data_IF_527257951122
#
_entry.id   IF_527257951122
#
_cell.length_a   1.000
_cell.length_b   1.000
_cell.length_c   1.000
_cell.angle_alpha   90.00
_cell.angle_beta   90.00
_cell.angle_gamma   90.00
#
_symmetry.space_group_name_H-M   'P 1'
#
loop_
_entity.id
_entity.type
_entity.pdbx_description
1 polymer ?
#
# COMPACT_ATOMS: atom_id res chain seq x y z
N UNK A 1 -8.06 -33.75 -32.56
CA UNK A 1 -8.81 -33.45 -31.16
C UNK A 1 -9.67 -32.89 -31.31
N UNK A 2 -10.92 -33.29 -30.14
CA UNK A 2 -11.74 -32.27 -30.19
C UNK A 2 -12.26 -30.81 -29.96
N UNK A 3 -12.61 -29.72 -30.55
CA UNK A 3 -12.85 -28.38 -30.82
C UNK A 3 -12.89 -28.05 -28.97
N UNK A 4 -14.14 -28.79 -28.34
CA UNK A 4 -13.83 -28.38 -26.96
C UNK A 4 -12.57 -28.65 -25.90
N UNK A 5 -11.85 -29.64 -25.99
CA UNK A 5 -10.37 -30.27 -25.75
C UNK A 5 -9.50 -29.43 -26.06
N UNK A 6 -9.53 -28.89 -26.96
CA UNK A 6 -8.84 -27.65 -27.47
C UNK A 6 -8.88 -26.48 -25.94
N UNK A 7 -10.10 -25.69 -26.64
CA UNK A 7 -10.50 -24.78 -26.15
C UNK A 7 -10.28 -24.50 -24.20
N UNK A 8 -10.45 -26.38 -23.49
CA UNK A 8 -10.40 -26.25 -22.36
C UNK A 8 -9.05 -26.11 -22.35
N UNK A 9 -7.67 -26.54 -23.18
CA UNK A 9 -6.42 -26.27 -22.90
C UNK A 9 -6.22 -25.03 -23.26
N UNK A 10 -6.77 -24.25 -24.00
CA UNK A 10 -6.35 -22.34 -23.70
C UNK A 10 -6.53 -21.98 -22.57
N UNK A 11 -7.97 -22.44 -21.75
CA UNK A 11 -8.35 -21.46 -20.65
C UNK A 11 -7.34 -22.08 -19.41
N UNK A 12 -6.87 -23.34 -19.49
CA UNK A 12 -5.84 -23.90 -18.56
C UNK A 12 -4.33 -23.42 -18.59
N UNK A 13 -4.31 -23.03 -19.60
CA UNK A 13 -2.62 -22.04 -20.20
C UNK A 13 -2.81 -21.08 -19.71
N UNK A 14 -3.69 -20.16 -20.00
CA UNK A 14 -4.24 -18.51 -19.91
C UNK A 14 -3.97 -19.04 -18.18
N UNK A 15 -5.14 -19.84 -17.29
CA UNK A 15 -5.49 -19.52 -15.74
C UNK A 15 -3.75 -20.08 -14.94
N UNK A 16 -2.77 -20.70 -15.89
CA UNK A 16 -1.94 -21.64 -15.41
C UNK A 16 -0.72 -20.18 -15.26
N UNK A 17 -0.83 -19.22 -16.70
CA UNK A 17 0.21 -18.08 -16.53
C UNK A 17 -0.37 -17.00 -15.97
N UNK A 18 -1.31 -16.66 -15.65
CA UNK A 18 -1.97 -15.48 -14.54
C UNK A 18 -1.96 -16.22 -13.22
N UNK A 19 -1.60 -17.06 -12.76
CA UNK A 19 -1.22 -17.41 -11.47
C UNK A 19 0.03 -17.91 -11.38
N UNK A 20 0.71 -17.91 -12.28
CA UNK A 20 2.38 -17.75 -12.56
C UNK A 20 2.58 -16.36 -12.39
N UNK A 21 2.15 -15.50 -12.83
CA UNK A 21 2.16 -13.92 -12.87
C UNK A 21 1.93 -13.36 -11.62
N UNK A 22 0.94 -13.44 -10.67
CA UNK A 22 0.52 -13.00 -9.80
C UNK A 22 1.05 -13.65 -8.92
N UNK A 23 1.97 -15.31 -8.40
CA UNK A 23 2.76 -15.27 -7.83
C UNK A 23 4.02 -15.03 -7.84
N UNK A 24 4.60 -14.29 -8.75
CA UNK A 24 5.82 -13.69 -8.88
C UNK A 24 5.35 -12.37 -8.80
N UNK A 25 4.43 -11.54 -8.83
CA UNK A 25 4.08 -10.00 -8.45
C UNK A 25 3.80 -10.40 -6.93
N UNK A 26 3.69 -11.11 -6.21
CA UNK A 26 3.31 -11.40 -4.66
C UNK A 26 4.62 -11.58 -4.31
N UNK A 27 5.27 -12.53 -4.77
CA UNK A 27 6.50 -12.99 -3.90
C UNK A 27 7.43 -11.52 -3.80
N UNK A 28 7.38 -11.01 -4.84
CA UNK A 28 8.73 -9.51 -4.86
C UNK A 28 7.78 -8.40 -4.56
N UNK A 29 6.49 -8.28 -4.34
CA UNK A 29 5.87 -7.23 -3.32
C UNK A 29 6.16 -7.74 -1.81
N UNK A 30 6.11 -8.89 -1.67
CA UNK A 30 6.05 -9.10 -0.17
C UNK A 30 7.78 -9.31 0.35
N UNK A 31 8.55 -8.86 -0.43
CA UNK A 31 10.02 -9.27 -0.19
C UNK A 31 9.82 -8.17 0.86
N UNK A 32 10.95 -8.58 2.37
CA UNK A 32 11.41 -7.38 3.31
C UNK A 32 11.99 -6.05 2.72
N UNK A 33 12.81 -6.32 1.61
CA UNK A 33 14.06 -5.55 1.02
C UNK A 33 13.25 -4.28 0.27
N UNK A 34 11.78 -4.67 0.01
CA UNK A 34 10.97 -3.51 -0.60
C UNK A 34 9.71 -3.79 0.09
N UNK A 35 10.07 -3.33 1.31
CA UNK A 35 8.59 -2.81 2.33
C UNK A 35 9.24 -2.19 2.96
N UNK A 36 9.13 -1.23 1.85
CA UNK A 36 8.95 0.54 2.13
C UNK A 36 8.55 1.31 0.77
N UNK A 37 8.47 2.32 0.67
CA UNK A 37 8.02 3.30 -0.51
C UNK A 37 8.87 3.14 -1.71
N UNK A 38 8.12 2.89 -2.64
CA UNK A 38 9.01 2.47 -4.55
C UNK A 38 8.77 3.44 -5.30
N UNK A 39 9.36 4.46 -6.13
CA UNK A 39 9.35 5.13 -7.11
C UNK A 39 8.16 6.40 -6.58
N UNK A 40 7.09 6.13 -7.48
CA UNK A 40 5.72 6.91 -7.11
C UNK A 40 4.79 6.73 -5.98
N UNK A 41 5.69 5.89 -5.11
CA UNK A 41 4.36 5.14 -3.86
C UNK A 41 4.60 5.97 -3.52
N UNK A 42 5.92 6.66 -3.21
CA UNK A 42 6.06 7.83 -2.32
C UNK A 42 5.54 9.18 -2.37
N UNK A 43 4.29 9.47 -3.37
CA UNK A 43 3.49 10.39 -3.27
C UNK A 43 2.23 10.18 -3.46
N UNK A 44 1.66 8.74 -4.01
CA UNK A 44 0.14 8.42 -4.54
C UNK A 44 -0.24 7.58 -2.89
N UNK A 45 0.68 6.66 -2.42
CA UNK A 45 -0.05 6.13 -0.97
C UNK A 45 0.11 7.38 0.12
N UNK A 46 0.78 8.30 0.52
CA UNK A 46 0.43 9.39 1.64
C UNK A 46 -0.41 10.11 0.86
N UNK A 47 -1.03 10.20 -0.45
CA UNK A 47 -2.18 11.15 -0.81
C UNK A 47 -3.38 10.30 -0.78
N UNK A 48 -3.52 9.10 -0.73
CA UNK A 48 -4.45 8.48 -0.67
C UNK A 48 -4.33 7.86 1.02
N UNK A 49 -3.43 7.72 2.18
CA UNK A 49 -3.68 7.87 3.03
C UNK A 49 -4.21 9.38 3.85
N UNK A 50 -4.18 10.26 3.18
CA UNK A 50 -4.30 11.44 3.69
C UNK A 50 -5.78 11.65 3.01
N UNK A 51 -6.64 11.11 2.09
CA UNK A 51 -7.67 11.48 1.61
C UNK A 51 -8.45 10.86 2.52
N UNK A 52 -8.33 9.46 2.79
CA UNK A 52 -9.00 8.73 3.45
C UNK A 52 -9.19 8.91 5.09
N UNK A 53 -7.69 10.11 5.39
CA UNK A 53 -8.28 10.45 7.07
C UNK A 53 -8.93 11.80 6.92
N UNK A 54 -8.95 12.46 5.82
CA UNK A 54 -9.96 13.90 5.29
C UNK A 54 -11.17 13.00 5.82
N UNK A 55 -11.71 11.92 5.12
CA UNK A 55 -12.92 11.36 4.83
C UNK A 55 -13.68 10.80 6.43
N UNK A 56 -12.51 10.76 7.07
CA UNK A 56 -12.68 10.05 8.63
C UNK A 56 -12.64 8.62 8.66
N UNK A 57 -12.05 7.80 7.60
CA UNK A 57 -11.62 6.29 7.61
C UNK A 57 -9.82 6.80 8.50
N UNK A 58 -10.21 5.61 9.74
CA UNK A 58 -9.08 5.23 9.99
C UNK A 58 -8.26 3.90 9.47
N UNK A 59 -7.43 3.91 9.15
CA UNK A 59 -6.53 3.21 8.81
C UNK A 59 -5.63 2.32 9.81
N UNK A 60 -5.06 1.00 9.48
CA UNK A 60 -4.56 0.79 10.43
C UNK A 60 -3.53 -0.02 9.54
N UNK A 61 -2.49 -0.55 10.62
CA UNK A 61 -0.57 -0.85 10.23
C UNK A 61 -0.59 -1.87 11.13
N UNK A 62 0.08 -3.25 10.89
CA UNK A 62 0.28 -4.18 11.81
C UNK A 62 1.72 -4.62 11.34
N UNK A 63 2.60 -4.67 12.54
CA UNK A 63 3.83 -5.27 11.77
C UNK A 63 3.72 -6.72 12.67
N UNK A 64 3.56 -8.21 12.12
CA UNK A 64 3.86 -9.39 12.35
C UNK A 64 5.11 -9.49 13.12
N UNK A 65 6.29 -8.62 12.92
CA UNK A 65 7.67 -9.18 13.81
C UNK A 65 7.75 -8.77 15.19
N UNK A 66 7.19 -7.32 15.61
CA UNK A 66 7.27 -6.53 16.24
C UNK A 66 5.80 -6.97 17.37
N UNK A 67 4.90 -7.45 17.03
CA UNK A 67 3.22 -7.63 17.03
C UNK A 67 3.15 -6.09 17.45
N UNK A 68 2.94 -5.18 16.76
CA UNK A 68 2.59 -3.52 16.79
C UNK A 68 2.03 -3.02 15.63
N UNK A 69 1.40 -2.08 16.36
CA UNK A 69 0.45 -1.56 15.26
C UNK A 69 1.01 0.11 14.95
N UNK A 70 1.02 0.36 14.15
CA UNK A 70 2.04 2.12 13.72
C UNK A 70 0.97 3.44 13.56
N UNK A 71 1.60 4.32 14.33
CA UNK A 71 1.11 5.54 14.29
C UNK A 71 1.94 6.62 13.76
N UNK A 72 1.47 7.54 12.96
CA UNK A 72 1.87 9.01 12.50
C UNK A 72 1.41 9.73 14.17
N UNK A 73 2.06 11.01 14.38
CA UNK A 73 2.22 11.49 15.51
C UNK A 73 2.15 13.13 14.86
N UNK A 74 1.14 14.13 14.43
CA UNK A 74 1.37 15.45 14.24
C UNK A 74 1.53 16.01 14.87
N UNK A 75 3.21 17.00 15.35
CA UNK A 75 3.07 18.04 16.31
C UNK A 75 2.90 19.41 15.52
N UNK A 76 2.10 20.23 16.63
CA UNK A 76 2.03 21.76 16.49
C UNK A 76 3.33 22.35 16.06
N UNK A 77 3.74 22.94 15.37
CA UNK A 77 5.27 23.49 14.78
C UNK A 77 5.32 24.74 16.47
N UNK A 78 4.79 25.34 16.92
CA UNK A 78 5.08 26.51 18.41
C UNK A 78 5.30 25.39 19.47
N UNK A 79 4.93 24.29 19.09
CA UNK A 79 5.72 23.63 20.28
C UNK A 79 6.01 22.17 19.95
N UNK A 80 6.57 21.64 19.24
CA UNK A 80 7.14 20.49 18.59
C UNK A 80 7.86 20.22 19.62
N UNK A 81 9.07 20.76 20.25
CA UNK A 81 10.00 19.83 21.25
C UNK A 81 9.35 19.36 22.45
N UNK A 82 8.59 20.05 23.13
CA UNK A 82 8.06 19.86 24.63
C UNK A 82 7.31 18.80 23.84
N UNK A 83 6.17 18.54 22.75
CA UNK A 83 4.74 17.44 22.37
C UNK A 83 5.93 16.34 22.32
N UNK A 84 7.21 16.58 21.18
CA UNK A 84 7.75 15.40 21.12
C UNK A 84 8.34 14.34 22.23
N UNK A 85 8.70 15.28 23.36
CA UNK A 85 9.08 14.39 24.51
C UNK A 85 7.91 14.16 24.98
N UNK A 86 6.92 14.96 25.64
CA UNK A 86 5.87 14.22 25.87
C UNK A 86 5.06 12.42 25.83
N UNK A 87 5.17 12.69 24.41
CA UNK A 87 4.65 11.80 23.28
C UNK A 87 5.69 10.71 23.67
N UNK A 88 7.05 10.60 23.40
CA UNK A 88 7.93 10.08 24.08
C UNK A 88 8.40 9.44 24.61
N UNK A 89 7.86 10.22 26.12
CA UNK A 89 7.82 9.73 27.63
C UNK A 89 6.26 8.66 27.59
N UNK A 90 5.53 8.85 27.02
CA UNK A 90 4.40 7.54 27.14
C UNK A 90 4.54 6.47 26.28
N UNK A 91 5.23 6.79 24.94
CA UNK A 91 5.67 5.53 23.96
C UNK A 91 6.30 4.57 24.99
N UNK A 92 7.48 5.46 25.58
CA UNK A 92 8.75 4.39 26.55
C UNK A 92 7.99 3.82 27.47
N UNK A 93 6.89 4.54 28.36
CA UNK A 93 6.09 3.93 29.07
C UNK A 93 5.45 2.76 28.72
N UNK A 94 4.86 2.46 27.58
CA UNK A 94 4.07 1.52 26.93
C UNK A 94 5.45 0.87 25.97
N UNK A 95 6.48 0.88 26.00
CA UNK A 95 7.51 -0.29 25.28
C UNK A 95 7.17 -0.56 23.96
N UNK A 96 7.34 1.55 23.34
CA UNK A 96 7.45 1.38 21.65
C UNK A 96 8.41 0.01 21.31
N UNK A 97 8.08 -0.51 20.49
CA UNK A 97 9.21 -1.03 19.35
C UNK A 97 9.59 -0.45 18.11
N UNK A 98 9.12 0.04 17.72
CA UNK A 98 9.71 1.27 16.37
C UNK A 98 9.75 2.85 16.83
N UNK A 99 10.92 2.99 16.82
CA UNK A 99 10.81 4.85 16.20
C UNK A 99 10.90 5.75 15.04
N UNK A 100 10.63 6.42 14.71
CA UNK A 100 10.91 7.19 13.09
C UNK A 100 11.11 8.51 13.51
N UNK A 101 12.10 9.40 13.56
CA UNK A 101 11.89 10.97 13.48
C UNK A 101 11.77 11.22 11.92
N UNK A 102 10.72 12.19 11.65
CA UNK A 102 10.73 13.23 10.53
C UNK A 102 11.52 14.02 10.39
N UNK A 103 11.96 14.42 9.67
CA UNK A 103 13.17 15.70 9.60
C UNK A 103 12.32 16.87 8.60
N UNK A 104 11.24 16.60 7.52
CA UNK A 104 10.61 17.32 6.71
C UNK A 104 9.64 18.17 7.05
N UNK A 105 8.71 17.38 8.01
CA UNK A 105 7.74 17.80 8.41
C UNK A 105 7.87 17.51 10.30
N UNK A 106 6.59 18.34 10.88
CA UNK A 106 6.79 18.26 12.31
C UNK A 106 5.97 16.75 12.91
N UNK A 107 6.51 16.07 12.43
CA UNK A 107 5.87 14.70 13.32
C UNK A 107 6.38 13.64 13.79
N UNK A 108 6.31 12.38 14.41
CA UNK A 108 7.02 11.49 14.66
C UNK A 108 6.13 10.46 14.35
N UNK A 109 6.85 8.81 14.11
CA UNK A 109 6.33 7.75 13.93
C UNK A 109 6.44 6.72 15.04
N UNK A 110 5.58 6.04 15.36
CA UNK A 110 5.88 4.69 16.64
C UNK A 110 5.33 3.86 16.49
N UNK A 111 6.04 2.30 16.18
CA UNK A 111 5.06 1.18 16.40
C UNK A 111 5.02 0.72 17.95
N UNK A 112 3.58 0.87 18.20
CA UNK A 112 3.01 0.31 19.96
C UNK A 112 2.81 -0.91 19.78
N UNK A 113 3.17 -2.10 20.77
CA UNK A 113 2.75 -3.25 21.33
C UNK A 113 1.05 -3.37 20.90
N UNK A 114 0.36 -4.02 20.48
CA UNK A 114 -1.28 -4.41 20.26
C UNK A 114 -2.15 -4.58 22.09
N UNK A 115 -1.38 -4.88 23.03
CA UNK A 115 -1.95 -4.56 23.85
C UNK A 115 -2.06 -3.51 24.57
N UNK A 116 -0.88 -2.44 24.19
CA UNK A 116 -1.11 -1.11 24.63
C UNK A 116 -1.40 0.13 23.58
N UNK A 117 -1.18 -0.32 22.67
CA UNK A 117 -1.81 0.62 21.88
C UNK A 117 -3.06 1.38 21.87
N UNK A 118 -4.25 0.97 22.33
CA UNK A 118 -5.59 1.84 22.65
C UNK A 118 -5.09 2.22 23.98
N UNK A 119 -4.19 2.17 25.15
CA UNK A 119 -3.98 3.37 25.85
C UNK A 119 -3.32 4.02 25.34
N UNK A 120 -1.83 3.90 24.95
CA UNK A 120 -1.29 4.97 23.88
C UNK A 120 -2.64 5.92 23.59
N UNK A 121 -3.06 5.95 22.72
CA UNK A 121 -3.84 6.25 21.85
C UNK A 121 -4.76 7.32 22.81
N UNK A 122 -5.33 6.67 23.90
CA UNK A 122 -6.11 7.32 24.66
C UNK A 122 -5.26 8.61 25.74
N UNK A 123 -4.21 8.28 25.99
CA UNK A 123 -3.08 9.29 26.41
C UNK A 123 -2.76 10.11 25.49
N UNK A 124 -2.69 10.12 24.27
CA UNK A 124 -2.17 11.32 23.61
C UNK A 124 -3.63 11.66 23.14
N UNK A 125 -4.71 11.48 23.11
CA UNK A 125 -5.48 12.38 22.33
C UNK A 125 -6.11 13.55 23.53
N UNK A 126 -5.54 13.45 24.70
CA UNK A 126 -5.62 14.97 26.07
C UNK A 126 -4.42 15.78 25.52
N UNK A 127 -4.40 15.90 24.27
CA UNK A 127 -2.92 16.38 24.06
C UNK A 127 -3.38 17.59 22.55
N UNK A 128 -4.30 16.95 22.23
CA UNK A 128 -5.14 17.76 21.15
C UNK A 128 -4.06 17.31 19.56
N UNK A 129 -3.49 16.50 19.77
CA UNK A 129 -2.99 16.51 18.17
C UNK A 129 -3.71 15.48 16.97
N UNK A 130 -2.74 15.43 16.11
CA UNK A 130 -3.89 14.49 14.45
C UNK A 130 -2.80 13.53 15.04
N UNK A 131 -3.79 12.18 15.22
CA UNK A 131 -2.84 11.37 15.14
C UNK A 131 -3.48 10.59 13.69
N UNK A 132 -2.55 9.92 13.26
CA UNK A 132 -2.70 9.26 11.55
C UNK A 132 -2.24 7.80 11.98
N UNK A 133 -3.11 6.83 12.26
CA UNK A 133 -2.80 5.32 12.45
C UNK A 133 -2.44 4.91 10.38
N UNK A 134 -1.57 3.98 10.69
CA UNK A 134 -0.50 3.70 9.45
C UNK A 134 0.53 3.05 9.73
N UNK A 135 1.17 3.07 8.18
CA UNK A 135 2.13 3.22 7.93
C UNK A 135 2.93 4.27 8.31
N UNK A 136 4.48 4.67 8.33
CA UNK A 136 5.13 5.56 8.17
C UNK A 136 5.13 6.10 7.34
N UNK A 137 4.76 7.44 6.92
CA UNK A 137 5.25 8.31 6.02
C UNK A 137 6.86 8.64 5.68
N UNK A 138 6.95 8.54 4.06
CA UNK A 138 7.72 8.89 3.73
C UNK A 138 8.45 10.23 4.27
N UNK A 139 9.88 10.78 4.53
CA UNK A 139 10.23 11.85 5.02
C UNK A 139 10.30 12.57 3.69
N UNK A 140 9.29 13.60 2.85
CA UNK A 140 8.74 14.78 2.47
C UNK A 140 8.41 15.58 2.69
N UNK A 141 8.47 17.09 2.49
CA UNK A 141 8.29 18.29 2.73
C UNK A 141 6.57 18.02 2.58
N UNK A 142 5.55 18.40 3.73
CA UNK A 142 4.56 18.50 3.41
C UNK A 142 3.96 17.51 3.28
N UNK A 143 4.46 16.10 3.61
CA UNK A 143 3.87 14.82 2.68
C UNK A 143 2.31 14.58 3.58
N UNK A 144 2.50 14.68 4.43
CA UNK A 144 1.00 14.75 5.55
C UNK A 144 -0.07 15.15 5.60
N UNK A 145 0.01 16.56 4.44
CA UNK A 145 -1.44 17.38 4.32
C UNK A 145 -1.19 17.38 2.05
N UNK A 146 -0.56 16.45 1.66
CA UNK A 146 -0.40 16.53 0.19
C UNK A 146 -1.00 15.71 0.04
N UNK A 147 -1.66 16.06 -1.23
CA UNK A 147 -3.61 15.25 -1.70
C UNK A 147 -2.53 14.79 -3.03
N UNK A 148 -2.03 15.42 -3.66
CA UNK A 148 -1.79 15.06 -5.44
C UNK A 148 -2.65 15.43 -5.99
N UNK A 149 -3.52 16.78 -5.95
CA UNK A 149 -3.94 17.12 -7.02
C UNK A 149 -3.68 17.15 -8.03
N UNK A 150 -2.53 17.12 -8.65
CA UNK A 150 -1.88 17.18 -10.27
C UNK A 150 -2.48 16.12 -11.01
N UNK A 151 -2.69 14.90 -10.21
CA UNK A 151 -2.67 13.62 -10.97
C UNK A 151 -4.50 13.90 -10.62
N UNK A 152 -5.23 12.64 -11.49
CA UNK A 152 -6.62 12.11 -11.51
C UNK A 152 -6.59 11.11 -10.58
N UNK A 153 -7.76 11.08 -10.24
CA UNK A 153 -7.72 10.88 -8.49
C UNK A 153 -8.21 8.92 -8.49
N UNK A 154 -8.47 8.51 -9.56
CA UNK A 154 -8.58 6.91 -9.92
C UNK A 154 -7.47 5.97 -9.46
N UNK A 155 -6.11 6.37 -9.75
CA UNK A 155 -5.52 5.81 -8.95
C UNK A 155 -4.82 5.70 -7.29
N UNK A 156 -5.19 6.85 -6.72
CA UNK A 156 -5.48 7.05 -5.37
C UNK A 156 -6.40 6.56 -5.29
N UNK A 157 -7.57 6.17 -5.43
CA UNK A 157 -8.84 5.32 -5.24
C UNK A 157 -8.53 4.13 -5.10
N UNK A 158 -8.19 3.44 -5.90
CA UNK A 158 -7.57 2.35 -6.73
C UNK A 158 -6.21 1.78 -5.32
N UNK A 159 -5.55 2.41 -5.03
CA UNK A 159 -4.56 2.19 -3.53
C UNK A 159 -5.34 2.64 -2.53
N UNK A 160 -6.38 2.90 -2.12
CA UNK A 160 -7.49 3.41 -0.91
C UNK A 160 -8.11 2.11 -0.86
N UNK A 161 -8.46 1.30 -1.70
CA UNK A 161 -9.31 -0.06 -1.37
C UNK A 161 -7.97 -1.25 -1.21
N UNK A 162 -6.70 -0.83 -1.24
CA UNK A 162 -5.69 -2.03 -1.21
C UNK A 162 -5.61 -1.64 0.55
N UNK A 163 -5.85 -0.25 1.31
CA UNK A 163 -5.27 0.14 2.51
C UNK A 163 -6.46 0.09 3.15
N UNK A 164 -8.06 -0.25 2.62
CA UNK A 164 -9.08 -0.47 3.67
C UNK A 164 -8.53 -2.16 3.91
N UNK A 165 -7.38 -2.66 3.39
CA UNK A 165 -7.30 -4.61 4.09
C UNK A 165 -5.97 -3.75 5.11
N UNK A 166 -5.18 -3.16 4.96
CA UNK A 166 -4.24 -2.89 6.04
C UNK A 166 -3.15 -2.06 5.16
N UNK A 167 -2.85 -0.60 5.93
CA UNK A 167 -2.26 0.25 4.99
C UNK A 167 -0.36 -0.41 5.51
N UNK A 168 -0.14 -1.24 4.37
CA UNK A 168 1.23 -1.91 4.14
C UNK A 168 2.04 -1.80 2.78
N UNK A 169 2.98 -1.66 2.49
CA UNK A 169 3.18 -2.18 1.24
C UNK A 169 2.53 -2.82 0.07
N UNK A 170 2.67 -4.39 0.62
CA UNK A 170 2.08 -5.38 0.06
C UNK A 170 0.20 -4.90 -0.48
N UNK A 171 0.03 -4.69 0.41
CA UNK A 171 -1.62 -4.16 0.30
C UNK A 171 -1.76 -3.13 -0.52
N UNK A 172 -1.22 -1.83 -0.45
CA UNK A 172 -0.90 -0.60 -2.07
C UNK A 172 -0.99 -1.08 -3.29
N UNK A 173 0.13 -2.57 -3.06
CA UNK A 173 0.43 -2.95 -4.67
C UNK A 173 -0.47 -4.09 -4.78
N UNK A 174 -1.19 -4.86 -4.09
CA UNK A 174 -2.61 -6.08 -4.56
C UNK A 174 -3.17 -5.33 -5.43
N UNK A 175 -4.19 -3.98 -5.59
CA UNK A 175 -4.45 -3.79 -7.03
C UNK A 175 -3.81 -3.42 -8.24
N UNK A 176 -2.77 -3.04 -8.47
CA UNK A 176 -2.13 -2.97 -9.45
C UNK A 176 -1.99 -4.59 -9.56
N UNK A 177 -1.43 -5.26 -8.87
CA UNK A 177 -1.22 -6.88 -9.41
C UNK A 177 -2.24 -7.18 -10.14
N UNK A 178 -3.42 -6.80 -9.81
CA UNK A 178 -5.12 -7.55 -9.73
C UNK A 178 -4.78 -7.06 -11.75
N UNK A 179 -5.03 -5.57 -11.69
CA UNK A 179 -4.86 -4.63 -12.76
C UNK A 179 -4.00 -5.17 -13.99
N UNK A 180 -2.77 -5.72 -13.35
CA UNK A 180 -1.98 -6.81 -14.58
C UNK A 180 -2.70 -7.85 -15.02
N UNK A 181 -3.05 -8.61 -14.20
CA UNK A 181 -3.55 -9.67 -14.84
C UNK A 181 -4.74 -9.29 -15.45
N UNK A 182 -5.58 -8.32 -15.24
CA UNK A 182 -6.73 -8.55 -16.33
C UNK A 182 -6.18 -7.49 -17.37
N UNK A 183 -5.46 -6.41 -17.64
CA UNK A 183 -4.73 -6.42 -18.90
C UNK A 183 -4.33 -7.19 -19.12
N UNK A 184 -3.61 -8.46 -18.78
CA UNK A 184 -2.85 -9.64 -19.49
C UNK A 184 -4.06 -10.47 -20.26
N UNK A 185 -5.72 -10.35 -19.65
CA UNK A 185 -6.66 -11.10 -20.16
C UNK A 185 -7.48 -10.12 -21.50
N UNK A 186 -7.12 -8.83 -20.84
CA UNK A 186 -7.63 -8.02 -22.06
C UNK A 186 -7.08 -7.74 -23.20
N UNK A 187 -5.59 -8.18 -23.63
CA UNK A 187 -4.55 -8.26 -24.55
C UNK A 187 -5.16 -9.49 -25.28
N UNK A 188 -5.30 -10.65 -24.03
CA UNK A 188 -5.23 -11.53 -25.20
C UNK A 188 -6.85 -11.40 -25.76
N UNK A 189 -7.87 -11.31 -25.59
CA UNK A 189 -9.17 -11.28 -26.01
C UNK A 189 -9.15 -10.17 -26.94
N UNK A 190 -8.90 -8.66 -27.27
CA UNK A 190 -8.69 -7.89 -27.87
C UNK A 190 -7.55 -8.49 -29.33
N UNK A 191 -6.56 -9.19 -29.05
CA UNK A 191 -5.81 -9.89 -30.30
C UNK A 191 -6.42 -10.72 -30.69
N UNK A 192 -7.22 -11.57 -29.90
CA UNK A 192 -8.29 -12.99 -30.82
C UNK A 192 -9.42 -11.69 -31.53
N UNK A 193 -9.83 -10.77 -31.28
CA UNK A 193 -11.18 -9.90 -31.82
C UNK A 193 -10.28 -9.79 -32.82
N UNK A 194 -9.37 -9.24 -33.27
CA UNK A 194 -8.45 -8.78 -34.13
C UNK A 194 -8.32 -9.65 -35.09
N UNK A 195 -7.78 -10.48 -34.64
CA UNK A 195 -6.52 -11.50 -35.60
C UNK A 195 -7.66 -12.97 -35.89
N UNK A 196 -8.15 -13.26 -35.26
CA UNK A 196 -9.13 -14.48 -35.09
C UNK A 196 -8.48 -15.70 -34.70
N UNK A 197 -7.16 -14.96 -34.51
CA UNK A 197 -6.13 -16.27 -34.21
C UNK A 197 -5.80 -16.71 -32.63
N UNK A 198 -5.84 -17.86 -32.26
CA UNK A 198 -5.48 -18.16 -30.92
C UNK A 198 -3.85 -17.72 -30.91
N UNK A 199 -3.30 -18.26 -31.81
CA UNK A 199 -1.78 -18.21 -31.78
C UNK A 199 -1.06 -17.14 -31.54
N UNK A 200 -1.97 -15.94 -32.36
CA UNK A 200 -1.16 -14.37 -32.33
C UNK A 200 -1.61 -14.14 -31.05
N UNK A 201 -3.10 -14.30 -30.34
CA UNK A 201 -3.38 -13.66 -29.48
C UNK A 201 -2.53 -14.45 -28.14
N UNK A 202 -2.15 -15.65 -28.29
CA UNK A 202 -1.41 -16.03 -26.97
C UNK A 202 0.14 -15.46 -27.15
N UNK A 203 0.52 -14.99 -28.29
CA UNK A 203 2.00 -13.75 -28.16
C UNK A 203 2.04 -12.87 -27.69
N UNK A 204 0.86 -12.40 -27.96
CA UNK A 204 0.32 -11.30 -27.10
C UNK A 204 0.02 -11.05 -25.70
N UNK A 205 -0.44 -12.09 -25.45
CA UNK A 205 -0.66 -12.19 -23.51
C UNK A 205 0.68 -12.90 -23.18
N UNK A 206 1.55 -13.65 -23.57
CA UNK A 206 2.56 -13.74 -23.38
C UNK A 206 3.83 -12.54 -23.10
N UNK A 207 3.68 -11.75 -23.81
CA UNK A 207 4.21 -10.31 -24.21
C UNK A 207 4.00 -10.07 -23.30
N UNK A 208 2.95 -9.69 -22.55
CA UNK A 208 2.18 -9.07 -21.17
C UNK A 208 2.76 -9.99 -20.12
N UNK A 209 2.62 -10.73 -19.87
CA UNK A 209 2.87 -11.59 -18.47
C UNK A 209 4.55 -11.68 -18.36
N UNK A 210 5.41 -11.64 -19.77
CA UNK A 210 7.46 -11.88 -19.66
C UNK A 210 7.29 -10.40 -19.22
N UNK A 211 6.32 -9.27 -19.26
CA UNK A 211 7.01 -7.81 -19.33
C UNK A 211 7.54 -7.75 -17.99
N UNK A 212 8.62 -6.82 -17.59
CA UNK A 212 8.80 -6.38 -16.46
C UNK A 212 8.09 -4.82 -16.11
N UNK A 213 7.00 -5.15 -15.01
CA UNK A 213 6.80 -3.89 -14.33
C UNK A 213 7.87 -2.99 -13.66
#
# INVERSE_FOLDING_TARGET
MKDRTKKMIYVAIIAISLVGLFWYSYNEASNDALNDYIGDEVWYVPAARNILHLLGVNLHYFDENTSSYGVNIILPEYNKTVMKLKVWRIAQELNYTVYTPYQNFPAVYYEIPAENYNKFLERISRYNLTIIPGFKYPDKENIQNYLNTEHPYLAKGIISIGMLIEDKPLCWRLPGMIEHLLIAVLVFLSAYEISKSYLASFIAFFFVVLDPL
#
